data_IF_584100669166
#
_entry.id   IF_584100669166
#
_cell.length_a   1.000
_cell.length_b   1.000
_cell.length_c   1.000
_cell.angle_alpha   90.00
_cell.angle_beta   90.00
_cell.angle_gamma   90.00
#
_symmetry.space_group_name_H-M   'P 1'
#
loop_
_entity.id
_entity.type
_entity.pdbx_description
1 polymer ?
#
# COMPACT_ATOMS: atom_id res chain seq x y z
N UNK A 1 34.18 7.56 19.39
CA UNK A 1 34.99 6.40 19.81
C UNK A 1 36.61 6.74 19.61
N UNK A 2 37.69 6.91 20.45
CA UNK A 2 38.53 7.14 20.32
C UNK A 2 39.96 6.21 20.29
N UNK A 3 40.24 6.12 19.04
CA UNK A 3 40.94 5.26 18.15
C UNK A 3 42.39 5.91 18.36
N UNK A 4 43.45 5.40 19.59
CA UNK A 4 44.82 5.77 19.65
C UNK A 4 46.03 4.64 19.16
N UNK A 5 46.13 5.50 18.15
CA UNK A 5 47.17 4.67 17.20
C UNK A 5 48.97 5.33 17.20
N UNK A 6 49.55 4.62 17.79
CA UNK A 6 50.81 4.71 18.00
C UNK A 6 51.88 4.67 18.93
N UNK A 7 52.60 3.65 19.00
CA UNK A 7 53.46 3.17 20.44
C UNK A 7 55.10 3.81 19.73
N UNK A 8 55.29 4.87 20.95
CA UNK A 8 56.72 5.31 20.56
C UNK A 8 57.46 3.92 21.38
N UNK A 9 58.32 2.97 20.66
CA UNK A 9 59.10 2.35 21.07
C UNK A 9 60.47 2.54 21.36
N UNK A 10 61.07 3.95 21.22
CA UNK A 10 62.71 4.39 21.48
C UNK A 10 62.23 4.40 23.25
N UNK A 11 61.38 5.40 23.64
CA UNK A 11 61.27 5.67 25.20
C UNK A 11 60.45 4.62 26.26
N UNK A 12 60.12 3.19 25.58
CA UNK A 12 59.03 2.74 25.91
C UNK A 12 59.48 1.13 26.34
N UNK A 13 61.04 1.27 26.25
CA UNK A 13 61.75 -0.15 26.13
C UNK A 13 61.96 -0.54 27.49
N UNK A 14 61.68 -1.66 28.43
CA UNK A 14 61.81 -2.04 29.47
C UNK A 14 61.12 -1.93 30.77
N UNK A 15 59.44 -1.16 30.39
CA UNK A 15 58.71 -1.30 31.46
C UNK A 15 57.46 -2.22 31.67
N UNK A 16 57.21 -2.67 32.45
CA UNK A 16 55.98 -4.35 32.55
C UNK A 16 54.72 -3.50 32.84
N UNK A 17 54.21 -1.74 32.93
CA UNK A 17 54.05 -0.76 32.95
C UNK A 17 53.40 0.34 31.70
N UNK A 18 52.27 0.20 31.08
CA UNK A 18 52.09 1.19 29.91
C UNK A 18 51.71 2.22 30.89
N UNK A 19 52.67 2.51 30.42
CA UNK A 19 52.57 4.77 30.74
C UNK A 19 51.96 5.54 29.87
N UNK A 20 50.96 6.08 30.27
CA UNK A 20 49.97 7.17 29.81
C UNK A 20 50.90 7.77 28.39
N UNK A 21 52.30 8.15 29.01
CA UNK A 21 53.21 8.82 27.99
C UNK A 21 53.61 8.17 26.94
N UNK A 22 53.46 6.96 26.82
CA UNK A 22 54.15 5.94 25.71
C UNK A 22 53.25 6.41 24.68
N UNK A 23 52.36 6.74 24.64
CA UNK A 23 50.97 6.84 23.35
C UNK A 23 51.31 8.09 22.95
N UNK A 24 51.71 8.28 21.50
CA UNK A 24 51.62 9.69 20.78
C UNK A 24 49.61 10.26 21.09
N UNK A 25 49.76 11.37 21.68
CA UNK A 25 48.57 11.96 22.10
C UNK A 25 47.51 12.42 21.16
N UNK A 26 48.08 12.60 19.46
CA UNK A 26 47.44 12.19 18.40
C UNK A 26 45.96 12.08 18.42
N UNK A 27 44.95 12.14 18.82
CA UNK A 27 43.58 11.12 18.55
C UNK A 27 42.76 11.52 17.07
N UNK A 28 42.61 10.76 16.19
CA UNK A 28 42.04 10.51 15.62
C UNK A 28 40.64 10.17 16.15
N UNK A 29 39.89 11.37 15.94
CA UNK A 29 38.37 11.30 16.12
C UNK A 29 37.29 11.22 14.99
N UNK A 30 36.68 10.01 15.11
CA UNK A 30 36.33 9.52 14.03
C UNK A 30 34.41 9.76 13.92
N UNK A 31 34.10 10.57 13.33
CA UNK A 31 32.59 10.73 13.72
C UNK A 31 32.24 10.07 12.69
N UNK A 32 31.21 8.98 13.03
CA UNK A 32 29.94 8.35 12.56
C UNK A 32 28.66 9.16 12.17
N UNK A 33 28.57 9.93 11.15
CA UNK A 33 27.59 10.11 10.63
C UNK A 33 26.53 9.11 10.43
N UNK A 34 25.40 9.79 11.05
CA UNK A 34 23.98 9.41 10.93
C UNK A 34 23.19 9.77 9.90
N UNK A 35 22.81 8.97 8.81
CA UNK A 35 21.60 9.68 7.49
C UNK A 35 20.37 9.47 7.98
N UNK A 36 19.77 10.31 7.27
CA UNK A 36 18.36 10.61 7.70
C UNK A 36 17.56 9.57 6.65
N UNK A 37 16.91 8.91 7.00
CA UNK A 37 15.88 7.73 5.87
C UNK A 37 14.79 8.68 5.33
N UNK A 38 14.87 8.53 4.31
CA UNK A 38 13.61 9.23 2.96
C UNK A 38 12.18 8.37 2.32
N UNK A 39 11.36 8.77 2.57
CA UNK A 39 10.22 7.89 2.33
C UNK A 39 9.36 8.51 0.74
N UNK A 40 9.36 8.03 -0.44
CA UNK A 40 8.38 7.67 -1.22
C UNK A 40 7.45 6.79 -2.02
N UNK A 41 6.55 6.72 -2.60
CA UNK A 41 5.07 6.27 -2.85
C UNK A 41 4.79 6.55 -4.85
N UNK A 42 4.91 5.69 -4.92
CA UNK A 42 4.47 5.52 -6.68
C UNK A 42 3.65 5.83 -7.16
N UNK A 43 2.70 5.94 -6.29
CA UNK A 43 1.33 7.05 -6.47
C UNK A 43 0.89 7.81 -5.10
N UNK A 44 0.39 9.15 -5.40
CA UNK A 44 -0.24 9.28 -3.59
C UNK A 44 -1.46 9.32 -3.39
N UNK A 45 -2.58 8.12 -4.97
CA UNK A 45 -3.92 7.44 -4.71
C UNK A 45 -3.56 6.21 -4.81
N UNK A 46 -4.32 5.81 -4.02
CA UNK A 46 -4.53 4.04 -3.90
C UNK A 46 -5.67 3.70 -5.46
N UNK A 47 -5.69 2.93 -5.87
CA UNK A 47 -6.71 2.46 -6.80
C UNK A 47 -7.25 0.82 -6.41
N UNK A 48 -8.28 0.25 -6.24
CA UNK A 48 -8.66 -0.91 -5.91
C UNK A 48 -7.90 -1.98 -7.35
N UNK A 49 -7.58 -2.97 -6.68
CA UNK A 49 -6.82 -4.11 -7.45
C UNK A 49 -5.31 -3.94 -7.43
N UNK A 50 -5.34 -2.15 -7.32
CA UNK A 50 -3.18 -1.38 -7.90
C UNK A 50 -2.35 -2.05 -6.91
N UNK A 51 -1.33 -2.46 -7.37
CA UNK A 51 -0.18 -2.11 -6.28
C UNK A 51 0.19 -0.63 -6.04
N UNK A 52 1.01 -0.44 -5.04
CA UNK A 52 0.97 1.17 -4.90
C UNK A 52 2.30 0.58 -4.19
N UNK A 53 3.80 0.90 -4.79
CA UNK A 53 4.82 0.54 -3.96
C UNK A 53 5.48 1.82 -3.04
N UNK A 54 5.79 1.54 -1.79
CA UNK A 54 6.60 2.55 -0.94
C UNK A 54 7.90 2.14 -0.90
N UNK A 55 8.41 3.01 -1.23
CA UNK A 55 10.04 3.29 -1.16
C UNK A 55 10.64 3.60 -0.23
N UNK A 56 11.31 3.27 0.71
CA UNK A 56 12.36 4.05 2.03
C UNK A 56 14.18 3.55 1.44
N UNK A 57 14.37 5.01 1.18
CA UNK A 57 15.69 5.18 1.25
C UNK A 57 16.49 5.75 2.95
N UNK A 58 17.35 4.76 2.95
CA UNK A 58 17.79 4.75 4.50
C UNK A 58 19.71 3.75 4.44
N UNK A 59 20.59 4.68 4.18
CA UNK A 59 21.67 3.72 4.27
C UNK A 59 22.12 3.48 5.32
N UNK A 60 21.73 3.42 6.31
CA UNK A 60 21.87 2.97 8.03
C UNK A 60 21.36 1.48 8.16
N UNK A 61 20.15 1.92 7.40
CA UNK A 61 19.96 0.18 7.69
C UNK A 61 20.03 -1.09 6.33
N UNK A 62 21.45 -0.56 5.87
CA UNK A 62 22.31 -1.53 5.03
C UNK A 62 23.28 -2.22 5.98
N UNK A 63 23.12 -3.16 6.35
CA UNK A 63 24.10 -3.97 7.40
C UNK A 63 25.26 -4.76 6.95
N UNK A 64 24.49 -5.58 5.75
CA UNK A 64 24.67 -6.86 5.59
C UNK A 64 24.93 -6.25 3.66
N UNK A 65 25.83 -6.00 3.44
CA UNK A 65 26.41 -6.02 1.58
C UNK A 65 26.05 -7.56 0.90
N UNK A 66 25.73 -8.50 1.62
CA UNK A 66 25.49 -9.78 0.63
C UNK A 66 24.43 -10.34 0.65
N UNK A 67 23.44 -9.49 1.55
CA UNK A 67 22.35 -10.04 1.60
C UNK A 67 21.22 -9.02 1.76
N UNK A 68 19.93 -9.16 1.70
CA UNK A 68 18.75 -8.30 1.57
C UNK A 68 18.72 -7.88 3.38
N UNK A 69 18.65 -6.88 3.41
CA UNK A 69 18.48 -6.43 4.60
C UNK A 69 16.57 -5.67 4.83
N UNK A 70 16.34 -6.11 6.09
CA UNK A 70 15.07 -4.98 6.18
C UNK A 70 14.59 -4.24 7.43
N UNK A 71 13.28 -3.54 6.76
CA UNK A 71 12.68 -2.48 7.93
C UNK A 71 11.91 -3.11 8.80
N UNK A 72 11.98 -3.13 10.01
CA UNK A 72 10.35 -2.85 10.65
C UNK A 72 9.79 -2.16 11.41
N UNK A 73 10.24 -1.12 10.67
CA UNK A 73 9.77 0.23 11.88
C UNK A 73 9.27 1.72 11.02
N UNK A 74 7.95 0.10 9.86
CA UNK A 74 6.99 1.32 9.29
C UNK A 74 5.86 0.53 9.85
N UNK A 75 4.90 2.13 9.73
CA UNK A 75 3.49 1.78 10.10
C UNK A 75 2.52 2.25 9.29
N UNK A 76 1.65 1.64 9.35
CA UNK A 76 0.27 1.95 8.04
C UNK A 76 -0.84 2.44 8.88
N UNK A 77 -1.50 3.14 9.18
CA UNK A 77 -3.23 3.75 9.93
C UNK A 77 -3.73 3.96 8.35
N UNK A 78 -4.94 2.92 8.45
CA UNK A 78 -5.84 2.74 7.58
C UNK A 78 -7.07 3.25 8.42
N UNK A 79 -7.42 5.29 8.26
CA UNK A 79 -8.29 5.78 9.03
C UNK A 79 -8.12 6.14 10.04
N UNK A 80 -7.03 6.33 10.80
CA UNK A 80 -6.92 6.92 12.14
C UNK A 80 -7.24 5.20 12.96
N UNK A 81 -7.02 4.03 12.46
CA UNK A 81 -7.43 2.83 13.14
C UNK A 81 -5.90 2.54 14.05
N UNK A 82 -5.64 1.10 14.50
CA UNK A 82 -4.60 1.35 14.85
C UNK A 82 -3.79 0.80 13.71
N UNK A 83 -2.15 1.31 13.99
CA UNK A 83 -1.33 1.03 13.11
C UNK A 83 -0.85 -0.60 12.98
N UNK A 84 -0.57 -0.84 11.43
CA UNK A 84 -0.42 -2.06 11.29
C UNK A 84 1.39 -2.06 11.19
N UNK A 85 2.27 -2.75 11.85
CA UNK A 85 3.51 -2.62 11.13
C UNK A 85 4.03 -3.43 10.12
N UNK A 86 4.85 -3.00 9.33
CA UNK A 86 4.76 -3.80 8.10
C UNK A 86 6.33 -3.71 7.52
N UNK A 87 7.29 -4.50 7.03
CA UNK A 87 8.48 -5.18 6.90
C UNK A 87 8.97 -4.54 4.92
N UNK A 88 9.42 -3.52 4.89
CA UNK A 88 10.22 -3.08 3.89
C UNK A 88 11.30 -4.29 3.84
N UNK A 89 11.88 -4.37 2.69
CA UNK A 89 12.68 -5.47 2.33
C UNK A 89 13.39 -4.75 1.05
N UNK A 90 14.64 -4.78 1.04
CA UNK A 90 15.68 -4.10 0.18
C UNK A 90 15.50 -4.96 -1.17
N UNK A 91 15.99 -3.93 -2.02
CA UNK A 91 15.70 -4.18 -3.38
C UNK A 91 16.71 -4.76 -3.89
N UNK A 92 18.08 -4.67 -3.89
CA UNK A 92 19.39 -5.70 -3.75
C UNK A 92 19.89 -5.93 -2.51
N UNK A 93 21.14 -6.57 -2.76
CA UNK A 93 21.78 -7.05 -1.36
C UNK A 93 22.61 -5.54 -1.05
N UNK A 94 23.06 -4.55 -1.75
CA UNK A 94 23.56 -3.12 -0.93
C UNK A 94 22.73 -1.87 -1.64
N UNK A 95 21.76 -1.50 -1.78
CA UNK A 95 21.12 -0.87 -2.19
C UNK A 95 20.71 0.42 -1.27
N UNK A 96 20.48 0.39 -0.30
CA UNK A 96 20.06 0.97 0.99
C UNK A 96 18.42 1.58 0.33
N UNK A 97 18.15 0.40 -0.37
CA UNK A 97 16.54 1.23 -1.15
C UNK A 97 15.99 -0.10 -0.18
N UNK A 98 15.06 0.38 0.23
CA UNK A 98 13.71 -0.65 1.04
C UNK A 98 12.61 -0.51 0.03
N UNK A 99 11.70 -1.69 0.18
CA UNK A 99 10.00 -1.66 -0.38
C UNK A 99 9.21 -2.37 -0.23
N UNK A 100 7.82 -2.25 0.14
CA UNK A 100 6.86 -3.02 -0.06
C UNK A 100 5.70 -2.56 -1.00
N UNK A 101 4.79 -3.01 -1.00
CA UNK A 101 3.65 -2.92 -1.51
C UNK A 101 1.74 -2.34 -0.39
N UNK A 102 1.45 -1.25 -1.02
CA UNK A 102 0.02 -1.62 -0.53
C UNK A 102 -1.13 -1.70 -2.11
N UNK A 103 -1.83 -2.64 -1.60
CA UNK A 103 -3.15 -2.79 -2.50
C UNK A 103 -4.33 -2.43 -1.38
N UNK A 104 -5.29 -1.62 -1.96
CA UNK A 104 -6.93 -1.72 -1.68
C UNK A 104 -7.04 -3.16 -2.78
N UNK A 105 -8.18 -3.63 -2.11
CA UNK A 105 -9.90 -4.34 -2.54
C UNK A 105 -10.68 -3.92 -2.00
N UNK A 106 -12.31 -3.94 -2.64
CA UNK A 106 -13.58 -3.54 -2.17
C UNK A 106 -13.90 -4.70 -1.64
N UNK A 107 -14.45 -4.71 -0.64
CA UNK A 107 -15.35 -5.63 0.58
C UNK A 107 -16.46 -5.27 0.53
N UNK A 108 -17.80 -6.27 0.80
CA UNK A 108 -18.72 -6.21 0.64
C UNK A 108 -18.99 -5.51 2.29
N UNK A 109 -18.78 -6.37 3.45
CA UNK A 109 -18.80 -6.41 4.63
C UNK A 109 -17.61 -5.70 5.52
N UNK A 110 -16.54 -5.69 5.30
CA UNK A 110 -15.30 -5.85 6.14
C UNK A 110 -14.46 -4.80 5.82
N UNK A 111 -14.39 -4.05 7.06
CA UNK A 111 -12.49 -2.79 6.72
C UNK A 111 -11.92 -3.36 7.33
N UNK A 112 -10.40 -3.42 6.60
CA UNK A 112 -9.59 -3.94 6.82
C UNK A 112 -8.13 -4.59 6.62
N UNK A 113 -7.20 -4.32 7.27
CA UNK A 113 -5.54 -4.56 6.48
C UNK A 113 -4.79 -5.75 6.98
N UNK A 114 -4.39 -6.19 6.22
CA UNK A 114 -3.64 -7.50 6.22
C UNK A 114 -2.24 -7.70 5.42
N UNK A 115 -0.93 -7.78 6.62
CA UNK A 115 0.44 -7.53 5.96
C UNK A 115 0.79 -9.35 5.40
N UNK A 116 1.03 -9.44 4.45
CA UNK A 116 1.90 -10.54 4.01
C UNK A 116 3.52 -10.39 3.82
N UNK A 117 4.05 -11.22 4.57
CA UNK A 117 5.54 -10.98 4.69
C UNK A 117 6.23 -11.78 3.28
N UNK A 118 5.60 -12.66 2.70
CA UNK A 118 5.88 -13.72 1.64
C UNK A 118 5.75 -12.59 0.49
N UNK A 119 4.63 -12.56 0.15
CA UNK A 119 4.44 -11.08 -0.47
C UNK A 119 5.09 -9.48 -0.50
N UNK A 120 5.31 -9.46 0.38
CA UNK A 120 5.80 -8.27 0.90
C UNK A 120 5.15 -7.12 0.10
N UNK A 121 3.78 -7.74 1.15
CA UNK A 121 2.52 -6.77 0.69
C UNK A 121 1.35 -6.24 2.14
N UNK A 122 1.07 -5.44 1.87
CA UNK A 122 -0.17 -5.02 2.78
C UNK A 122 -1.34 -4.76 1.88
N UNK A 123 -2.36 -5.79 2.15
CA UNK A 123 -3.88 -5.37 1.31
C UNK A 123 -4.87 -5.50 2.42
N UNK A 124 -5.23 -3.90 1.95
CA UNK A 124 -6.82 -3.50 2.60
C UNK A 124 -8.12 -3.74 1.97
N UNK A 125 -8.90 -4.66 3.06
CA UNK A 125 -10.13 -4.82 2.48
C UNK A 125 -10.96 -3.36 3.07
N UNK A 126 -11.79 -2.26 1.76
CA UNK A 126 -12.38 -1.68 1.76
C UNK A 126 -13.73 -1.54 1.83
N UNK A 127 -14.96 -1.24 2.65
CA UNK A 127 -16.74 -0.91 2.43
C UNK A 127 -16.62 -0.01 0.88
N UNK A 128 -16.92 -0.03 0.06
CA UNK A 128 -17.71 0.65 -0.85
C UNK A 128 -18.25 2.10 -0.46
N UNK A 129 -18.98 2.14 0.70
CA UNK A 129 -19.65 3.59 1.69
C UNK A 129 -18.46 4.03 2.00
N UNK A 130 -17.40 3.62 2.55
CA UNK A 130 -16.34 4.31 3.15
C UNK A 130 -14.80 4.27 2.35
N UNK A 131 -14.59 3.38 1.33
CA UNK A 131 -13.43 3.55 0.32
C UNK A 131 -13.46 4.84 -0.16
N UNK A 132 -14.11 5.62 -0.50
CA UNK A 132 -14.03 7.37 -0.95
C UNK A 132 -13.33 8.26 -0.69
N UNK A 133 -13.50 7.72 0.94
CA UNK A 133 -12.55 8.67 2.04
C UNK A 133 -11.55 7.94 2.88
N UNK A 134 -11.23 7.00 2.40
CA UNK A 134 -10.16 6.36 3.01
C UNK A 134 -8.44 7.19 2.76
N UNK A 135 -8.26 6.64 4.18
CA UNK A 135 -6.52 7.83 3.99
C UNK A 135 -5.49 6.68 4.71
N UNK A 136 -4.63 6.51 3.83
CA UNK A 136 -3.30 5.45 4.23
C UNK A 136 -2.18 6.12 4.81
N UNK A 137 -2.01 6.64 6.19
CA UNK A 137 -1.04 6.61 6.84
C UNK A 137 -0.01 6.11 6.77
N UNK A 138 1.49 6.62 6.16
CA UNK A 138 2.08 5.69 6.14
C UNK A 138 3.38 6.60 6.99
N UNK A 139 3.88 5.75 7.81
CA UNK A 139 5.10 6.42 8.98
C UNK A 139 6.28 5.76 9.20
N UNK A 140 7.92 5.77 8.49
CA UNK A 140 8.70 5.20 8.88
C UNK A 140 9.49 6.05 10.17
N UNK A 141 9.57 4.93 11.17
CA UNK A 141 10.89 5.63 12.74
C UNK A 141 12.22 5.01 11.95
N UNK A 142 12.69 6.41 11.68
CA UNK A 142 14.40 5.90 11.44
C UNK A 142 14.93 5.71 12.91
N UNK A 143 16.06 4.44 12.77
CA UNK A 143 16.07 3.58 14.17
C UNK A 143 17.37 4.40 14.40
N UNK A 144 18.28 5.33 13.32
CA UNK A 144 19.69 5.73 13.92
C UNK A 144 19.83 7.18 13.61
N UNK A 145 18.81 7.72 12.88
CA UNK A 145 18.88 9.30 12.82
C UNK A 145 17.39 10.22 13.53
N UNK A 146 16.93 9.22 14.44
CA UNK A 146 16.39 9.60 15.47
C UNK A 146 14.78 10.83 14.70
N UNK A 147 14.96 10.26 13.23
CA UNK A 147 13.54 10.80 12.47
C UNK A 147 12.79 10.36 12.18
N UNK A 148 11.40 11.39 11.84
CA UNK A 148 10.37 10.34 11.18
C UNK A 148 10.03 10.26 9.57
N UNK A 149 10.27 9.78 8.94
CA UNK A 149 9.42 10.08 6.91
C UNK A 149 8.10 9.60 7.41
N UNK A 150 7.11 10.12 6.75
CA UNK A 150 6.39 10.25 6.84
C UNK A 150 5.16 10.24 5.32
N UNK A 151 4.17 9.37 4.70
CA UNK A 151 3.30 9.94 3.46
C UNK A 151 2.38 9.69 3.82
N UNK A 152 1.12 10.02 2.95
CA UNK A 152 -0.45 9.90 3.06
C UNK A 152 -0.71 9.66 1.55
N UNK A 153 -1.67 8.83 1.41
CA UNK A 153 -2.42 8.24 -0.13
C UNK A 153 -3.52 8.12 0.68
N UNK A 154 -4.44 8.91 -0.59
CA UNK A 154 -5.99 9.10 -0.59
C UNK A 154 -6.33 7.65 -1.79
N UNK A 155 -7.42 7.11 -0.78
CA UNK A 155 -8.30 6.05 -2.23
C UNK A 155 -9.03 7.05 -3.36
N UNK A 156 -8.25 6.47 -4.60
CA UNK A 156 -9.58 7.27 -5.46
C UNK A 156 -10.47 6.11 -6.26
N UNK A 157 -11.60 6.90 -5.98
CA UNK A 157 -12.75 6.18 -6.40
C UNK A 157 -12.66 6.66 -7.64
N UNK A 158 -13.48 5.39 -8.64
CA UNK A 158 -13.91 6.18 -10.08
C UNK A 158 -15.59 6.62 -9.98
N UNK A 159 -15.72 6.69 -10.90
CA UNK A 159 -16.98 7.11 -11.06
C UNK A 159 -17.69 6.20 -12.24
N UNK A 160 -18.47 5.06 -11.45
CA UNK A 160 -19.16 4.25 -12.64
C UNK A 160 -19.90 4.71 -14.08
N UNK A 161 -19.67 4.16 -14.91
CA UNK A 161 -20.52 4.63 -16.26
C UNK A 161 -21.44 3.61 -16.28
N UNK A 162 -22.72 4.11 -17.06
CA UNK A 162 -23.82 3.24 -17.77
C UNK A 162 -24.08 4.08 -19.59
N UNK A 163 -23.50 2.94 -20.16
CA UNK A 163 -23.91 3.48 -21.27
C UNK A 163 -24.99 2.60 -22.26
N UNK A 164 -25.93 2.99 -23.65
CA UNK A 164 -26.57 2.42 -23.78
C UNK A 164 -26.33 2.14 -25.41
N UNK A 165 -26.66 1.49 -26.25
CA UNK A 165 -26.33 0.82 -27.92
C UNK A 165 -26.88 2.19 -28.58
N UNK A 166 -28.10 2.77 -27.92
CA UNK A 166 -29.26 3.67 -28.77
C UNK A 166 -29.83 4.28 -27.77
N UNK A 167 -29.84 5.60 -27.81
CA UNK A 167 -30.99 6.46 -27.38
C UNK A 167 -32.39 6.36 -27.49
N UNK A 168 -32.98 5.63 -28.36
CA UNK A 168 -34.50 5.07 -28.26
C UNK A 168 -34.40 4.11 -28.85
N UNK A 169 -35.31 3.33 -28.79
CA UNK A 169 -35.64 2.43 -29.24
C UNK A 169 -37.67 2.01 -29.47
N UNK A 170 -37.55 1.02 -30.54
CA UNK A 170 -38.88 0.88 -31.23
C UNK A 170 -39.50 0.30 -30.60
N UNK A 171 -40.64 -0.07 -30.20
CA UNK A 171 -41.07 -0.97 -29.61
C UNK A 171 -40.85 -2.78 -29.95
N UNK A 172 -40.60 -2.91 -31.47
CA UNK A 172 -39.80 -4.16 -31.85
C UNK A 172 -39.00 -4.43 -31.28
N UNK A 173 -38.28 -3.39 -30.54
CA UNK A 173 -36.56 -4.20 -30.29
C UNK A 173 -36.65 -5.49 -29.41
N UNK A 174 -35.58 -6.13 -29.54
CA UNK A 174 -36.11 -7.55 -28.90
C UNK A 174 -34.94 -7.29 -28.20
N UNK A 175 -33.54 -6.51 -27.98
CA UNK A 175 -32.83 -6.76 -27.10
C UNK A 175 -32.27 -5.05 -27.38
N UNK A 176 -31.74 -4.68 -25.79
CA UNK A 176 -30.87 -3.08 -25.58
C UNK A 176 -29.53 -3.67 -24.81
N UNK A 177 -29.00 -3.03 -25.39
CA UNK A 177 -27.50 -3.31 -25.20
C UNK A 177 -26.93 -1.98 -23.88
N UNK A 178 -26.53 -2.81 -22.77
CA UNK A 178 -26.41 -1.32 -21.57
C UNK A 178 -24.84 -2.18 -21.07
N UNK A 179 -24.36 -1.25 -21.72
CA UNK A 179 -22.58 -1.52 -21.08
C UNK A 179 -22.41 -0.48 -19.86
N UNK A 180 -21.94 -0.84 -18.79
CA UNK A 180 -21.58 -0.66 -17.30
C UNK A 180 -19.81 -0.76 -16.98
N UNK A 181 -19.51 0.23 -17.00
CA UNK A 181 -17.96 0.29 -16.67
C UNK A 181 -18.11 0.95 -14.95
N UNK A 182 -17.63 0.02 -14.05
CA UNK A 182 -17.21 0.17 -12.84
C UNK A 182 -15.40 -0.68 -12.51
N UNK A 183 -14.78 0.74 -12.71
CA UNK A 183 -13.48 0.18 -12.63
C UNK A 183 -12.78 -0.46 -10.53
N UNK A 184 -13.68 0.38 -9.76
CA UNK A 184 -13.42 0.51 -9.08
C UNK A 184 -14.05 -1.60 -8.03
N UNK A 185 -15.24 -1.78 -9.04
CA UNK A 185 -15.74 -3.13 -8.64
C UNK A 185 -14.77 -4.53 -9.27
N UNK A 186 -13.54 -3.92 -9.90
CA UNK A 186 -12.33 -4.92 -10.30
C UNK A 186 -11.38 -5.35 -9.27
N UNK A 187 -12.08 -5.93 -8.33
CA UNK A 187 -11.03 -6.58 -7.04
C UNK A 187 -10.44 -7.92 -7.24
N UNK A 188 -10.56 -8.38 -8.36
CA UNK A 188 -9.79 -9.57 -8.57
C UNK A 188 -9.20 -9.27 -10.00
N UNK A 189 -7.83 -9.88 -10.41
CA UNK A 189 -7.56 -10.06 -11.87
C UNK A 189 -7.33 -11.71 -12.19
N UNK A 190 -7.85 -12.38 -11.13
CA UNK A 190 -7.88 -14.10 -11.68
C UNK A 190 -9.27 -14.80 -11.55
N UNK A 191 -10.35 -13.91 -11.34
CA UNK A 191 -11.40 -14.17 -11.14
C UNK A 191 -12.70 -13.11 -12.04
N UNK A 192 -13.74 -13.13 -12.97
CA UNK A 192 -14.53 -12.77 -12.97
C UNK A 192 -15.94 -12.35 -11.75
N UNK A 193 -15.34 -10.84 -11.61
CA UNK A 193 -16.91 -10.31 -10.41
C UNK A 193 -18.08 -10.09 -11.00
N UNK A 194 -19.33 -10.08 -10.14
CA UNK A 194 -20.44 -10.17 -10.92
C UNK A 194 -20.73 -8.76 -9.84
N UNK A 195 -21.78 -8.25 -10.88
CA UNK A 195 -22.04 -6.77 -10.42
C UNK A 195 -23.81 -7.10 -10.50
N UNK A 196 -23.97 -6.72 -8.94
CA UNK A 196 -25.34 -6.94 -8.78
C UNK A 196 -26.20 -5.75 -9.05
N UNK A 197 -26.97 -5.78 -9.82
CA UNK A 197 -27.84 -4.14 -9.93
C UNK A 197 -29.26 -4.38 -8.95
N UNK A 198 -29.45 -3.11 -8.38
CA UNK A 198 -30.99 -3.31 -7.56
C UNK A 198 -31.51 -2.05 -8.67
N UNK A 199 -32.94 -2.55 -9.25
CA UNK A 199 -33.48 -1.52 -10.14
C UNK A 199 -35.16 -1.58 -9.38
N UNK A 200 -35.34 0.09 -8.61
CA UNK A 200 -36.59 -0.27 -8.00
C UNK A 200 -37.34 0.41 -9.26
N UNK A 201 -38.26 -0.05 -9.53
CA UNK A 201 -39.36 0.72 -10.97
C UNK A 201 -39.97 1.39 -10.36
N UNK A 202 -39.99 2.64 -10.54
CA UNK A 202 -41.03 3.30 -10.63
C UNK A 202 -41.91 4.04 -11.93
N UNK A 203 -43.09 3.43 -11.74
CA UNK A 203 -44.67 3.67 -12.27
C UNK A 203 -45.36 3.10 -12.90
N UNK A 204 -45.02 1.42 -12.17
CA UNK A 204 -46.76 1.26 -12.64
C UNK A 204 -47.60 0.76 -11.28
N UNK A 205 -48.70 0.74 -10.89
CA UNK A 205 -49.32 0.72 -9.68
C UNK A 205 -50.29 -0.46 -9.39
N UNK A 206 -49.75 -1.42 -10.49
CA UNK A 206 -50.59 -2.60 -10.34
C UNK A 206 -49.16 -4.07 -9.65
N UNK A 207 -48.49 -3.77 -9.57
CA UNK A 207 -47.90 -4.80 -9.10
C UNK A 207 -47.07 -4.51 -7.39
N UNK A 208 -47.60 -5.73 -6.70
CA UNK A 208 -47.07 -5.52 -5.36
C UNK A 208 -45.94 -5.82 -4.64
N UNK A 209 -45.10 -5.83 -6.23
CA UNK A 209 -43.87 -6.62 -5.96
C UNK A 209 -42.66 -5.23 -5.55
N UNK A 210 -42.13 -4.74 -5.06
CA UNK A 210 -41.73 -3.57 -4.45
C UNK A 210 -40.42 -3.58 -5.04
N UNK A 211 -39.01 -4.17 -5.24
CA UNK A 211 -37.94 -4.32 -5.34
C UNK A 211 -37.45 -5.44 -6.20
N UNK A 212 -37.02 -5.13 -8.01
CA UNK A 212 -36.55 -6.01 -8.49
C UNK A 212 -34.86 -6.07 -8.16
N UNK A 213 -34.19 -6.85 -8.04
CA UNK A 213 -32.93 -6.95 -7.84
C UNK A 213 -31.95 -7.79 -9.53
N UNK A 214 -31.83 -6.62 -10.17
CA UNK A 214 -31.68 -6.74 -11.41
C UNK A 214 -31.91 -5.67 -12.25
N UNK A 215 -31.68 -6.00 -13.52
CA UNK A 215 -31.94 -5.60 -15.02
C UNK A 215 -32.99 -6.22 -15.52
N UNK A 216 -33.94 -6.02 -15.94
CA UNK A 216 -35.35 -6.53 -16.80
C UNK A 216 -35.97 -6.05 -17.37
N UNK A 217 -36.03 -6.79 -19.13
CA UNK A 217 -36.77 -6.74 -20.18
C UNK A 217 -38.18 -7.03 -19.87
N UNK A 218 -39.14 -6.46 -19.95
CA UNK A 218 -40.67 -6.49 -20.13
C UNK A 218 -41.33 -6.48 -18.78
N UNK A 219 -42.67 -6.82 -19.05
CA UNK A 219 -43.36 -6.39 -17.23
C UNK A 219 -42.78 -7.67 -16.54
N UNK A 220 -42.33 -8.69 -16.29
CA UNK A 220 -42.14 -9.57 -15.55
C UNK A 220 -40.60 -9.90 -15.06
N UNK A 221 -40.29 -9.67 -13.83
CA UNK A 221 -38.76 -9.71 -12.92
C UNK A 221 -38.52 -10.62 -13.41
N UNK A 222 -37.63 -11.09 -14.22
CA UNK A 222 -37.20 -12.52 -14.11
C UNK A 222 -35.40 -12.13 -13.42
N UNK A 223 -35.09 -13.06 -12.31
CA UNK A 223 -34.09 -12.98 -11.92
C UNK A 223 -32.23 -13.57 -13.15
N UNK A 224 -32.67 -12.92 -13.57
CA UNK A 224 -31.26 -12.51 -14.59
C UNK A 224 -30.05 -11.78 -14.12
N UNK A 225 -29.11 -12.81 -13.31
CA UNK A 225 -27.74 -11.94 -13.44
C UNK A 225 -26.84 -11.76 -14.68
N UNK A 226 -26.99 -10.42 -14.74
CA UNK A 226 -25.93 -10.24 -15.77
C UNK A 226 -24.41 -10.67 -15.64
N UNK A 227 -24.00 -11.86 -16.02
CA UNK A 227 -22.82 -11.98 -15.72
C UNK A 227 -22.36 -11.31 -16.83
N UNK A 228 -21.02 -10.68 -15.71
CA UNK A 228 -19.63 -9.88 -15.98
C UNK A 228 -19.29 -10.33 -17.99
N UNK A 229 -19.28 -9.75 -18.89
CA UNK A 229 -18.41 -10.14 -19.83
C UNK A 229 -17.26 -9.23 -20.13
N UNK A 230 -16.33 -9.83 -20.28
CA UNK A 230 -15.25 -9.28 -20.12
C UNK A 230 -14.77 -8.19 -20.66
#
# INVERSE_FOLDING_TARGET
QDIRYGYNSTTCKGDSGVRASCYNSTSLTLTVQETVGTMSTSSLTVTAATDNTVTITDADMNHDPEKKDTINKVFVELNDSSPITVTATETGTNTSIFQFTIRSTIAATTTGCSYSTTANRLTCSLRPSAAKNSIFDITYQDKYGGSTASATLTYASTTATLTTDATSYDEAATSISLTFTEPDANDSSASKQQLLFNSTRKGNPQTSDGSCSGIYVGSTCNDKKLANST
#
